data_IF_334545952794
#
_entry.id   IF_334545952794
#
_cell.length_a   1.000
_cell.length_b   1.000
_cell.length_c   1.000
_cell.angle_alpha   90.00
_cell.angle_beta   90.00
_cell.angle_gamma   90.00
#
_symmetry.space_group_name_H-M   'P 1'
#
loop_
_entity.id
_entity.type
_entity.pdbx_description
1 polymer ?
#
# COMPACT_ATOMS: atom_id res chain seq x y z
N UNK A 1 -11.42 14.04 -6.42
CA UNK A 1 -11.83 15.17 -5.68
C UNK A 1 -12.51 15.39 -6.94
N UNK A 2 -14.18 15.94 -6.42
CA UNK A 2 -15.28 16.21 -7.46
C UNK A 2 -14.98 17.70 -7.43
N UNK A 3 -14.54 18.50 -8.06
CA UNK A 3 -15.11 19.83 -7.83
C UNK A 3 -15.99 20.12 -9.41
N UNK A 4 -17.59 20.35 -8.86
CA UNK A 4 -18.26 20.89 -9.77
C UNK A 4 -18.85 20.06 -11.00
N UNK A 5 -19.04 18.41 -10.16
CA UNK A 5 -19.18 16.99 -10.89
C UNK A 5 -18.08 16.42 -11.69
N UNK A 6 -16.66 17.15 -11.85
CA UNK A 6 -15.68 16.83 -12.61
C UNK A 6 -14.76 16.12 -11.60
N UNK A 7 -14.84 15.01 -11.97
CA UNK A 7 -13.37 14.06 -11.16
C UNK A 7 -11.74 14.18 -12.00
N UNK A 8 -10.96 15.36 -11.27
CA UNK A 8 -9.62 15.74 -11.68
C UNK A 8 -9.33 14.41 -11.92
N UNK A 9 -9.39 13.40 -10.95
CA UNK A 9 -8.31 11.85 -11.15
C UNK A 9 -8.59 11.35 -12.76
N UNK A 10 -10.11 11.11 -12.64
CA UNK A 10 -10.58 10.20 -13.57
C UNK A 10 -9.72 11.15 -15.01
N UNK A 11 -10.27 12.79 -15.42
CA UNK A 11 -9.54 13.36 -16.11
C UNK A 11 -8.07 13.12 -16.69
N UNK A 12 -7.37 13.18 -15.24
CA UNK A 12 -6.06 12.84 -15.19
C UNK A 12 -5.42 11.35 -16.06
N UNK A 13 -6.18 10.21 -15.39
CA UNK A 13 -6.10 9.15 -16.17
C UNK A 13 -6.72 8.77 -17.48
N UNK A 14 -7.50 9.69 -17.79
CA UNK A 14 -7.95 9.63 -19.33
C UNK A 14 -6.65 9.91 -20.21
N UNK A 15 -6.43 11.40 -19.58
CA UNK A 15 -5.38 11.98 -20.58
C UNK A 15 -3.96 11.60 -20.58
N UNK A 16 -3.72 10.34 -19.41
CA UNK A 16 -1.97 9.45 -19.84
C UNK A 16 -2.65 8.42 -20.32
N UNK A 17 -3.51 7.87 -20.92
CA UNK A 17 -3.85 6.75 -21.67
C UNK A 17 -4.04 7.28 -22.58
N UNK A 18 -4.27 8.13 -23.06
CA UNK A 18 -4.53 8.74 -24.61
C UNK A 18 -3.32 9.41 -24.95
N UNK A 19 -2.56 9.72 -24.06
CA UNK A 19 -0.64 9.94 -24.42
C UNK A 19 0.39 9.08 -24.74
N UNK A 20 0.08 8.11 -23.65
CA UNK A 20 1.15 7.00 -23.55
C UNK A 20 0.47 6.00 -24.33
N UNK A 21 -0.40 5.63 -24.42
CA UNK A 21 -1.18 4.18 -25.00
C UNK A 21 -1.12 3.10 -23.90
N UNK A 22 -0.58 3.90 -23.14
CA UNK A 22 -1.15 3.04 -21.47
C UNK A 22 -2.71 2.88 -21.19
N UNK A 23 -2.77 1.40 -20.31
CA UNK A 23 -3.75 1.14 -19.21
C UNK A 23 -3.86 1.58 -18.05
N UNK A 24 -3.92 2.68 -18.05
CA UNK A 24 -4.22 2.83 -16.31
C UNK A 24 -5.04 3.25 -15.88
N UNK A 25 -5.78 2.37 -14.76
CA UNK A 25 -7.25 2.32 -14.25
C UNK A 25 -7.32 3.73 -12.93
N UNK A 26 -8.19 4.24 -13.02
CA UNK A 26 -8.53 4.88 -11.87
C UNK A 26 -8.91 3.65 -10.58
N UNK A 27 -7.80 3.72 -9.46
CA UNK A 27 -8.33 2.91 -8.11
C UNK A 27 -9.46 3.82 -7.44
N UNK A 28 -9.78 2.69 -6.66
CA UNK A 28 -11.23 3.26 -5.91
C UNK A 28 -10.14 3.94 -4.37
N UNK A 29 -11.48 4.25 -3.67
CA UNK A 29 -10.52 4.30 -2.09
C UNK A 29 -9.58 3.46 -1.31
N UNK A 30 -10.23 2.23 -2.10
CA UNK A 30 -9.74 1.45 -1.46
C UNK A 30 -10.11 -0.23 -2.47
N UNK A 31 -8.68 -0.93 -2.48
CA UNK A 31 -9.08 -2.15 -3.11
C UNK A 31 -8.03 -3.45 -3.10
N UNK A 32 -7.87 -4.16 -4.39
CA UNK A 32 -7.01 -5.38 -4.14
C UNK A 32 -5.88 -5.25 -5.21
N UNK A 33 -4.93 -5.89 -5.59
CA UNK A 33 -3.81 -5.90 -6.03
C UNK A 33 -3.61 -7.28 -6.33
N UNK A 34 -3.66 -8.23 -6.88
CA UNK A 34 -2.90 -8.95 -7.20
C UNK A 34 -1.94 -9.30 -8.18
N UNK A 35 -0.56 -9.51 -7.64
CA UNK A 35 0.83 -9.67 -8.75
C UNK A 35 0.59 -11.35 -9.11
N UNK A 36 0.64 -11.33 -10.30
CA UNK A 36 0.73 -12.72 -10.81
C UNK A 36 2.27 -13.02 -11.19
N UNK A 37 3.37 -14.04 -10.75
CA UNK A 37 4.16 -14.34 -11.01
C UNK A 37 4.36 -15.84 -12.21
N UNK A 38 4.92 -15.70 -13.46
CA UNK A 38 5.17 -16.89 -14.30
C UNK A 38 6.72 -17.34 -14.12
N UNK A 39 6.89 -18.65 -13.06
CA UNK A 39 8.41 -18.71 -12.62
C UNK A 39 8.56 -20.22 -13.61
N UNK A 40 9.05 -19.89 -14.65
CA UNK A 40 9.33 -21.10 -15.82
C UNK A 40 8.42 -21.87 -16.18
N UNK A 41 6.88 -21.32 -16.51
CA UNK A 41 6.30 -22.15 -17.26
C UNK A 41 4.80 -22.87 -16.22
N UNK A 42 5.91 -23.74 -15.17
CA UNK A 42 5.51 -24.90 -14.24
C UNK A 42 5.35 -24.23 -13.33
N UNK A 43 6.08 -23.50 -12.56
CA UNK A 43 5.46 -22.81 -11.51
C UNK A 43 5.03 -21.33 -11.05
N UNK A 44 3.50 -21.18 -10.49
CA UNK A 44 3.09 -19.78 -10.58
C UNK A 44 2.94 -19.33 -8.75
N UNK A 45 3.19 -18.27 -8.79
CA UNK A 45 3.40 -17.78 -7.52
C UNK A 45 2.32 -16.12 -7.61
N UNK A 46 1.66 -15.88 -6.64
CA UNK A 46 1.05 -14.49 -6.56
C UNK A 46 1.46 -13.67 -4.98
N UNK A 47 1.66 -12.56 -5.28
CA UNK A 47 1.71 -11.62 -3.75
C UNK A 47 -0.03 -10.54 -3.81
N UNK A 48 -0.54 -11.40 -3.00
CA UNK A 48 -1.72 -9.97 -2.84
C UNK A 48 -1.55 -8.66 -2.51
N UNK A 49 -1.83 -7.97 -2.72
CA UNK A 49 -1.58 -6.18 -1.98
C UNK A 49 -3.40 -6.06 -1.96
N UNK A 50 -3.63 -5.66 -0.40
CA UNK A 50 -4.52 -4.59 -0.70
C UNK A 50 -3.87 -2.86 -0.05
N UNK A 51 -4.69 -2.28 -0.80
CA UNK A 51 -4.46 -0.72 -0.77
C UNK A 51 -5.29 -0.10 -0.48
N UNK A 52 -5.55 1.21 0.41
CA UNK A 52 -6.80 1.74 1.09
C UNK A 52 -5.57 3.28 1.19
N UNK A 53 -6.39 4.34 0.57
CA UNK A 53 -6.15 5.66 1.17
C UNK A 53 -5.83 6.11 2.50
N UNK A 54 -6.75 5.26 3.25
CA UNK A 54 -6.72 5.28 4.83
C UNK A 54 -7.77 6.49 5.65
N UNK A 55 -7.42 6.80 6.60
CA UNK A 55 -8.59 7.57 7.24
C UNK A 55 -7.93 8.12 8.51
N UNK A 56 -8.21 9.21 9.74
CA UNK A 56 -7.94 9.82 10.95
C UNK A 56 -6.96 10.15 10.64
N UNK A 57 -6.66 10.99 11.76
CA UNK A 57 -6.00 12.23 11.96
C UNK A 57 -4.19 12.16 11.95
N UNK A 58 -3.09 12.75 12.33
CA UNK A 58 -2.31 13.13 11.95
C UNK A 58 -1.01 12.04 12.59
N UNK A 59 -1.69 11.12 13.58
CA UNK A 59 -1.12 10.20 14.58
C UNK A 59 0.28 10.67 15.01
N UNK A 60 0.19 11.88 16.02
CA UNK A 60 1.40 12.41 16.68
C UNK A 60 2.28 11.61 17.34
N UNK A 61 1.46 10.89 18.00
CA UNK A 61 2.49 9.32 19.25
C UNK A 61 3.10 8.35 18.31
N UNK A 62 1.85 7.81 17.65
CA UNK A 62 1.64 5.92 17.26
C UNK A 62 2.42 6.40 15.35
N UNK A 63 2.26 7.21 14.84
CA UNK A 63 2.25 7.55 13.36
C UNK A 63 1.30 6.78 12.82
N UNK A 64 0.62 6.12 13.49
CA UNK A 64 -0.85 5.41 13.03
C UNK A 64 -0.59 3.81 12.65
N UNK A 65 0.63 3.68 13.72
CA UNK A 65 1.27 1.99 13.15
C UNK A 65 0.17 1.25 13.95
N UNK A 66 -0.89 1.17 15.20
CA UNK A 66 -1.74 0.52 15.40
C UNK A 66 -3.02 0.08 14.68
N UNK A 67 -2.92 0.68 13.60
CA UNK A 67 -3.74 0.01 12.32
C UNK A 67 -3.22 -1.05 11.70
N UNK A 68 -2.06 -1.43 11.79
CA UNK A 68 -1.11 -2.82 11.27
C UNK A 68 -2.06 -3.99 11.66
N UNK A 69 -1.87 -3.71 13.30
CA UNK A 69 -2.86 -4.96 13.84
C UNK A 69 -3.89 -5.15 13.98
N UNK A 70 -4.39 -4.00 13.58
CA UNK A 70 -5.96 -3.91 12.97
C UNK A 70 -6.50 -4.45 11.51
N UNK A 71 -5.95 -3.90 10.54
CA UNK A 71 -5.57 -4.84 9.21
C UNK A 71 -5.08 -6.23 9.24
N UNK A 72 -4.28 -6.62 9.94
CA UNK A 72 -4.14 -8.03 10.17
C UNK A 72 -4.85 -8.90 10.38
N UNK A 73 -6.18 -8.05 11.06
CA UNK A 73 -7.14 -9.33 11.73
C UNK A 73 -8.36 -9.51 10.48
N UNK A 74 -9.12 -8.19 9.73
CA UNK A 74 -9.69 -8.05 9.04
C UNK A 74 -8.94 -8.60 7.16
N UNK A 75 -7.91 -8.52 7.45
CA UNK A 75 -7.33 -8.68 5.49
C UNK A 75 -5.88 -9.58 6.26
N UNK A 76 -6.68 -11.05 6.10
CA UNK A 76 -5.81 -12.02 6.36
C UNK A 76 -5.36 -12.66 5.51
N UNK A 77 -5.62 -12.23 4.24
CA UNK A 77 -5.45 -12.59 2.74
C UNK A 77 -4.39 -11.57 2.01
N UNK A 78 -4.25 -10.45 2.50
CA UNK A 78 -3.11 -9.50 2.21
C UNK A 78 -1.72 -10.30 2.45
N UNK A 79 -0.99 -9.97 1.58
CA UNK A 79 0.45 -10.13 1.95
C UNK A 79 1.09 -8.80 1.94
N UNK A 80 0.76 -8.07 1.56
CA UNK A 80 1.00 -6.38 1.58
C UNK A 80 0.22 -5.39 1.92
N UNK A 81 -0.25 -4.95 2.67
CA UNK A 81 -0.97 -3.37 2.82
C UNK A 81 -0.41 -2.07 2.75
N UNK A 82 -0.71 -1.41 1.95
CA UNK A 82 0.20 -0.06 1.69
C UNK A 82 -1.50 1.30 1.80
N UNK A 83 -0.87 1.79 2.73
CA UNK A 83 -2.04 3.05 3.02
C UNK A 83 -1.39 4.66 3.15
N UNK A 84 -2.34 5.45 3.07
CA UNK A 84 -1.84 6.48 2.82
C UNK A 84 -2.58 7.32 4.11
N UNK A 85 -2.81 8.86 3.43
CA UNK A 85 -4.12 9.60 4.15
C UNK A 85 -3.00 10.24 5.57
N UNK A 86 -2.34 9.46 6.56
CA UNK A 86 -2.01 10.54 7.66
C UNK A 86 -0.50 11.53 7.19
N UNK A 87 -0.22 11.25 6.06
CA UNK A 87 1.26 11.99 5.79
C UNK A 87 2.59 11.29 6.21
N UNK A 88 1.97 10.65 7.15
CA UNK A 88 3.57 9.09 7.67
C UNK A 88 3.96 8.50 6.93
N UNK A 89 5.40 8.01 7.21
CA UNK A 89 6.31 7.33 6.39
C UNK A 89 6.76 6.36 7.27
N UNK A 90 6.48 5.14 7.32
CA UNK A 90 7.26 3.95 7.73
C UNK A 90 6.74 2.61 7.02
N UNK A 91 7.38 1.48 6.86
CA UNK A 91 7.41 -0.24 6.45
C UNK A 91 7.51 -0.91 7.32
N UNK A 92 6.88 -1.77 7.85
CA UNK A 92 6.44 -2.91 9.09
C UNK A 92 6.43 -4.23 8.39
N UNK A 93 6.94 -5.59 9.01
CA UNK A 93 6.33 -6.99 8.97
C UNK A 93 5.60 -6.87 10.49
N UNK A 94 4.47 -7.26 10.24
CA UNK A 94 4.03 -8.41 10.92
C UNK A 94 3.57 -10.12 11.04
N UNK A 95 4.58 -10.49 11.61
CA UNK A 95 3.79 -11.97 11.81
C UNK A 95 3.10 -12.35 12.05
N UNK A 96 2.36 -13.58 11.14
CA UNK A 96 1.02 -14.21 11.63
C UNK A 96 1.15 -15.70 11.75
N UNK A 97 0.59 -16.59 12.65
CA UNK A 97 0.57 -17.60 12.21
C UNK A 97 -0.75 -18.26 11.52
N UNK A 98 -0.68 -19.53 10.72
CA UNK A 98 -1.63 -19.92 9.88
C UNK A 98 -1.62 -21.29 10.20
N UNK A 99 -2.80 -21.64 9.72
CA UNK A 99 -3.27 -23.13 9.53
C UNK A 99 -4.07 -23.74 8.64
N UNK A 100 -3.24 -24.35 7.72
CA UNK A 100 -3.18 -25.00 6.68
C UNK A 100 -5.00 -25.86 6.64
N UNK A 101 -5.48 -25.96 5.49
CA UNK A 101 -6.80 -26.88 5.51
C UNK A 101 -6.36 -28.14 5.93
N UNK A 102 -5.01 -28.70 5.88
CA UNK A 102 -4.44 -29.96 6.08
C UNK A 102 -3.96 -30.37 7.94
N UNK A 103 -3.92 -28.95 8.51
CA UNK A 103 -3.55 -29.53 9.81
C UNK A 103 -2.55 -28.71 9.82
N UNK A 104 -1.45 -28.37 9.19
CA UNK A 104 -0.29 -27.98 8.88
C UNK A 104 0.06 -26.77 9.72
N UNK A 105 0.83 -25.83 10.51
CA UNK A 105 0.60 -24.72 11.29
C UNK A 105 2.32 -24.43 10.02
N UNK A 106 1.98 -23.32 10.23
CA UNK A 106 3.31 -22.31 9.03
C UNK A 106 2.94 -20.82 9.83
N UNK A 107 4.05 -20.12 9.49
CA UNK A 107 4.09 -18.43 10.20
C UNK A 107 4.06 -17.55 8.86
N UNK A 108 3.34 -16.98 9.08
CA UNK A 108 3.99 -16.06 7.50
C UNK A 108 4.32 -14.60 7.55
N UNK A 109 4.39 -13.86 7.24
CA UNK A 109 4.65 -12.07 7.47
C UNK A 109 3.94 -11.34 6.54
N UNK A 110 3.35 -10.52 6.79
CA UNK A 110 2.59 -9.38 6.21
C UNK A 110 3.44 -8.25 6.42
N UNK A 111 3.20 -7.55 4.93
CA UNK A 111 4.26 -5.92 5.22
C UNK A 111 2.98 -5.16 5.03
N UNK A 112 3.28 -4.53 6.11
CA UNK A 112 2.77 -3.19 6.37
C UNK A 112 3.43 -1.77 5.48
N UNK A 113 2.60 -1.13 4.70
CA UNK A 113 3.55 -0.06 4.09
C UNK A 113 2.14 1.00 4.43
N UNK A 114 3.33 2.61 5.02
CA UNK A 114 2.25 3.64 5.68
C UNK A 114 3.22 4.78 4.23
N UNK A 115 2.57 5.28 3.18
CA UNK A 115 3.00 5.90 2.24
C UNK A 115 2.86 7.84 3.13
N UNK A 116 3.82 8.50 3.08
CA UNK A 116 3.87 9.63 3.07
C UNK A 116 2.70 10.18 1.58
N UNK A 117 2.89 11.72 1.44
CA UNK A 117 2.54 12.78 0.39
C UNK A 117 3.40 13.24 -0.63
N UNK A 118 3.15 13.98 -1.12
CA UNK A 118 4.03 14.81 -2.13
C UNK A 118 3.91 16.31 -1.69
N UNK A 119 2.96 16.12 -0.44
CA UNK A 119 2.66 18.06 -0.20
C UNK A 119 3.31 17.78 1.22
N UNK A 120 4.20 19.01 1.21
CA UNK A 120 4.76 19.45 2.26
C UNK A 120 4.19 20.63 3.36
N UNK A 121 4.68 20.81 4.49
CA UNK A 121 3.81 21.63 5.54
C UNK A 121 3.41 22.87 4.95
N UNK A 122 2.19 22.90 5.33
CA UNK A 122 1.14 24.63 4.64
C UNK A 122 0.61 24.78 5.89
N UNK A 123 -0.22 26.04 5.37
CA UNK A 123 -1.22 26.81 7.13
C UNK A 123 -1.70 26.00 7.60
N UNK A 124 -2.63 25.01 7.09
CA UNK A 124 -2.88 24.40 7.43
C UNK A 124 -2.52 23.08 9.22
N UNK A 125 -1.00 22.96 8.16
CA UNK A 125 -0.19 21.42 9.29
C UNK A 125 0.63 22.45 10.57
N UNK A 126 0.57 23.85 10.51
CA UNK A 126 1.31 25.46 10.96
C UNK A 126 -0.04 25.28 12.07
N UNK A 127 -1.18 25.56 11.67
CA UNK A 127 -2.18 25.65 12.20
C UNK A 127 -2.52 24.58 13.53
N UNK A 128 -2.53 23.28 13.04
CA UNK A 128 -2.60 22.04 14.10
C UNK A 128 -1.64 21.96 14.63
N UNK A 129 -0.08 22.41 14.49
CA UNK A 129 0.81 22.00 15.16
C UNK A 129 1.36 20.59 15.27
N UNK A 130 0.91 20.08 13.14
CA UNK A 130 1.36 18.96 12.93
C UNK A 130 3.12 19.35 12.68
N UNK A 131 3.72 18.32 12.96
CA UNK A 131 5.53 18.52 12.63
C UNK A 131 5.05 18.17 11.40
N UNK A 132 6.14 19.12 10.58
CA UNK A 132 6.89 18.33 9.35
C UNK A 132 7.18 16.73 9.04
N UNK A 133 6.23 16.63 7.51
CA UNK A 133 6.52 14.99 8.04
C UNK A 133 7.27 14.81 6.38
N UNK A 134 7.84 13.83 6.44
CA UNK A 134 8.78 12.79 5.09
C UNK A 134 7.60 13.09 3.83
N UNK A 135 8.63 13.56 2.80
CA UNK A 135 8.15 13.68 1.40
C UNK A 135 8.71 12.64 0.40
N UNK A 136 7.71 11.83 -0.17
CA UNK A 136 8.68 10.96 -0.69
C UNK A 136 7.48 9.30 -1.40
N UNK A 137 7.96 8.30 -1.91
CA UNK A 137 7.70 7.17 -2.12
C UNK A 137 8.43 6.23 -1.83
N UNK A 138 7.67 4.62 -1.79
CA UNK A 138 8.45 3.45 -1.91
C UNK A 138 8.24 2.59 -2.97
N UNK A 139 9.55 1.98 -3.06
CA UNK A 139 9.23 1.22 -4.12
C UNK A 139 9.30 -0.08 -3.95
N UNK A 140 8.12 -0.63 -4.23
CA UNK A 140 7.56 -2.40 -4.04
C UNK A 140 8.46 -3.32 -4.53
N UNK A 141 9.37 -3.93 -4.11
CA UNK A 141 10.71 -4.56 -5.17
C UNK A 141 10.23 -6.01 -5.25
N UNK A 142 9.99 -6.56 -5.93
CA UNK A 142 9.85 -8.14 -5.97
C UNK A 142 11.23 -8.52 -6.98
N UNK A 143 11.74 -9.39 -6.22
CA UNK A 143 12.78 -10.76 -6.80
C UNK A 143 12.89 -12.04 -6.54
N UNK A 144 13.22 -12.63 -7.32
CA UNK A 144 12.97 -13.83 -7.73
C UNK A 144 14.39 -14.60 -7.28
N UNK A 145 13.76 -15.48 -5.81
CA UNK A 145 15.19 -15.99 -5.51
C UNK A 145 14.57 -17.73 -5.45
N UNK A 146 15.15 -18.70 -6.19
CA UNK A 146 15.19 -19.94 -6.96
C UNK A 146 13.60 -20.21 -7.00
N UNK A 147 13.08 -21.19 -6.31
CA UNK A 147 11.27 -21.09 -6.25
C UNK A 147 10.69 -20.14 -5.74
N UNK A 148 10.88 -19.07 -5.62
CA UNK A 148 10.35 -18.07 -4.45
C UNK A 148 10.52 -16.94 -4.73
N UNK A 149 9.09 -16.10 -5.01
CA UNK A 149 9.32 -13.94 -5.16
C UNK A 149 9.50 -14.11 -3.84
N UNK A 150 10.52 -13.80 -3.31
CA UNK A 150 10.49 -12.12 -2.06
C UNK A 150 10.05 -10.85 -2.62
N UNK A 151 10.01 -10.02 -1.46
CA UNK A 151 9.46 -8.34 -1.85
C UNK A 151 9.98 -7.88 -0.81
N UNK A 152 10.13 -6.47 -1.17
CA UNK A 152 10.33 -5.44 0.13
C UNK A 152 10.13 -4.14 -0.54
N UNK A 153 10.18 -3.19 0.50
CA UNK A 153 9.53 -1.66 0.61
C UNK A 153 11.18 -1.27 0.93
N UNK A 154 11.06 -0.06 -0.55
CA UNK A 154 12.59 0.60 -0.84
C UNK A 154 12.42 2.44 -0.71
N UNK A 155 12.07 2.47 0.55
CA UNK A 155 11.99 3.99 0.33
C UNK A 155 12.80 5.23 -0.52
N UNK A 156 12.14 6.23 -1.44
CA UNK A 156 12.64 7.05 -2.44
C UNK A 156 12.31 8.43 -1.50
#
# INVERSE_FOLDING_TARGET
MNYGGYDLVQALTEKLNDKTGSHIFQGGYEGWVKFMFDMDGSQRQSINMFYTHGAGGAAPVTKGVIKTARRAVYLPDADVIVSGHSHNAWDLWTGRLRLSRLGVQSEDKQLHIQTPGYKGRGDFEIRNEHPPKPCGAYWLNFRRQSHRIIYRAIWV
#
